data_IF_735544975793
#
_entry.id   IF_735544975793
#
_cell.length_a   1.000
_cell.length_b   1.000
_cell.length_c   1.000
_cell.angle_alpha   90.00
_cell.angle_beta   90.00
_cell.angle_gamma   90.00
#
_symmetry.space_group_name_H-M   'P 1'
#
loop_
_entity.id
_entity.type
_entity.pdbx_description
1 polymer ?
#
# COMPACT_ATOMS: atom_id res chain seq x y z
N UNK A 1 10.01 38.53 6.40
CA UNK A 1 11.18 37.84 6.07
C UNK A 1 11.20 36.81 5.67
N UNK A 2 11.71 36.65 3.84
CA UNK A 2 11.15 35.92 3.10
C UNK A 2 12.76 34.28 3.85
N UNK A 3 11.76 32.91 3.96
CA UNK A 3 12.89 31.99 4.13
C UNK A 3 13.14 31.52 3.09
N UNK A 4 14.71 31.50 3.41
CA UNK A 4 15.88 30.66 2.04
C UNK A 4 15.11 29.11 2.37
N UNK A 5 14.50 28.17 1.33
CA UNK A 5 14.47 26.98 1.82
C UNK A 5 15.73 26.21 0.84
N UNK A 6 16.64 26.45 0.26
CA UNK A 6 18.08 26.25 -0.12
C UNK A 6 18.61 26.69 0.82
N UNK A 7 19.14 27.10 1.44
CA UNK A 7 19.70 27.60 2.40
C UNK A 7 19.65 26.48 3.75
N UNK A 8 18.44 26.81 4.58
CA UNK A 8 18.17 25.16 5.03
C UNK A 8 18.20 24.02 4.84
N UNK A 9 18.28 23.67 3.78
CA UNK A 9 18.08 22.55 2.91
C UNK A 9 16.67 21.51 3.26
N UNK A 10 15.92 22.52 3.06
CA UNK A 10 14.39 21.51 2.78
C UNK A 10 14.33 20.57 1.65
N UNK A 11 14.06 19.19 2.58
CA UNK A 11 13.61 18.13 1.46
C UNK A 11 12.04 17.61 1.29
N UNK A 12 11.54 17.84 0.51
CA UNK A 12 9.65 17.18 0.67
C UNK A 12 9.84 16.12 0.10
N UNK A 13 8.67 14.72 0.47
CA UNK A 13 8.64 14.08 0.30
C UNK A 13 7.13 13.91 -0.33
N UNK A 14 6.90 13.31 -1.43
CA UNK A 14 5.73 13.16 -2.16
C UNK A 14 5.11 11.51 -2.13
N UNK A 15 4.00 11.08 -1.36
CA UNK A 15 3.17 10.00 -1.19
C UNK A 15 1.82 10.29 -1.94
N UNK A 16 1.62 9.60 -3.09
CA UNK A 16 0.88 9.69 -4.05
C UNK A 16 -0.26 8.31 -3.95
N UNK A 17 -1.64 8.58 -3.30
CA UNK A 17 -2.66 6.67 -3.09
C UNK A 17 -3.68 7.37 -4.61
N UNK A 18 -3.60 6.43 -5.30
CA UNK A 18 -4.46 6.67 -6.18
C UNK A 18 -5.35 4.86 -6.89
N UNK A 19 -6.56 5.07 -6.44
CA UNK A 19 -7.55 3.38 -6.61
C UNK A 19 -7.59 3.65 -7.92
N UNK A 20 -7.27 2.40 -8.58
CA UNK A 20 -7.20 1.71 -10.18
C UNK A 20 -8.80 1.71 -10.33
N UNK A 21 -9.54 1.92 -11.13
CA UNK A 21 -10.73 2.13 -11.95
C UNK A 21 -10.37 0.51 -12.88
N UNK A 22 -11.24 -0.49 -12.01
CA UNK A 22 -10.50 -2.05 -12.20
C UNK A 22 -11.87 -2.54 -11.90
N UNK A 23 -12.18 -3.55 -12.69
CA UNK A 23 -12.88 -4.34 -11.83
C UNK A 23 -13.58 -4.86 -11.04
N UNK A 24 -12.00 -5.38 -10.64
CA UNK A 24 -11.74 -6.32 -9.24
C UNK A 24 -10.88 -5.48 -8.84
N UNK A 25 -10.67 -5.53 -7.69
CA UNK A 25 -9.31 -5.47 -6.49
C UNK A 25 -8.20 -6.00 -6.39
N UNK A 26 -6.91 -5.76 -6.19
CA UNK A 26 -5.98 -6.31 -6.79
C UNK A 26 -5.50 -7.87 -6.80
N UNK A 27 -5.93 -8.06 -5.60
CA UNK A 27 -5.44 -9.63 -5.03
C UNK A 27 -6.74 -10.31 -5.06
N UNK A 28 -8.17 -10.04 -5.43
CA UNK A 28 -9.28 -10.58 -5.12
C UNK A 28 -10.40 -10.09 -6.06
N UNK A 29 -11.30 -11.27 -6.52
CA UNK A 29 -12.62 -11.32 -6.79
C UNK A 29 -13.57 -9.43 -6.50
N UNK A 30 -13.13 -9.85 -5.39
CA UNK A 30 -14.68 -8.43 -4.83
C UNK A 30 -14.57 -7.10 -5.93
N UNK A 31 -15.15 -6.36 -6.05
CA UNK A 31 -15.34 -5.34 -6.77
C UNK A 31 -14.91 -4.06 -5.63
N UNK A 32 -14.29 -2.84 -6.28
CA UNK A 32 -13.50 -1.84 -5.77
C UNK A 32 -15.13 -0.94 -5.89
N UNK A 33 -15.73 -1.21 -4.44
CA UNK A 33 -16.96 -0.46 -4.12
C UNK A 33 -16.64 0.85 -3.55
N UNK A 34 -16.72 2.12 -3.77
CA UNK A 34 -16.77 2.91 -2.78
C UNK A 34 -18.18 3.03 -1.82
N UNK A 35 -18.52 2.58 -0.54
CA UNK A 35 -19.54 2.76 0.06
C UNK A 35 -19.18 2.88 1.59
N UNK A 36 -19.80 3.79 2.48
CA UNK A 36 -19.79 3.87 3.85
C UNK A 36 -20.95 3.21 4.48
N UNK A 37 -21.71 2.03 3.85
CA UNK A 37 -22.02 1.39 4.25
C UNK A 37 -21.11 0.05 4.66
N UNK A 38 -21.23 -0.43 6.58
CA UNK A 38 -21.01 -1.72 7.14
C UNK A 38 -21.62 -2.65 7.44
N UNK A 39 -21.66 -4.04 6.71
CA UNK A 39 -22.81 -4.73 6.94
C UNK A 39 -22.21 -5.65 8.04
N UNK A 40 -20.83 -5.85 8.68
CA UNK A 40 -20.15 -6.76 9.57
C UNK A 40 -18.93 -5.67 10.03
N UNK A 41 -19.13 -6.60 11.75
CA UNK A 41 -18.24 -6.07 12.61
C UNK A 41 -17.53 -7.02 12.57
N UNK A 42 -16.17 -6.92 12.85
CA UNK A 42 -15.72 -7.95 13.56
C UNK A 42 -14.54 -7.19 14.47
N UNK A 43 -13.66 -7.77 15.19
CA UNK A 43 -12.36 -7.72 15.84
C UNK A 43 -11.28 -8.97 16.45
N UNK A 44 -9.98 -8.02 16.59
CA UNK A 44 -8.95 -9.02 16.26
C UNK A 44 -7.73 -8.15 16.85
N UNK A 45 -7.07 -9.19 17.91
CA UNK A 45 -5.33 -8.47 18.56
C UNK A 45 -4.95 -8.59 17.26
N UNK A 46 -3.84 -7.97 17.43
CA UNK A 46 -2.65 -7.35 16.60
C UNK A 46 -2.19 -8.67 16.04
N UNK A 47 -1.68 -9.33 14.63
CA UNK A 47 -0.86 -10.11 14.30
C UNK A 47 0.05 -9.85 13.71
N UNK A 48 1.11 -10.21 14.47
CA UNK A 48 2.81 -10.00 14.18
C UNK A 48 3.05 -11.48 13.43
N UNK A 49 3.74 -10.51 12.06
CA UNK A 49 4.46 -11.25 11.13
C UNK A 49 5.84 -11.43 11.34
N UNK A 50 6.75 -12.16 11.43
CA UNK A 50 7.97 -12.92 10.77
C UNK A 50 8.54 -12.18 9.86
N UNK A 51 9.43 -12.23 9.87
CA UNK A 51 10.27 -11.56 8.65
C UNK A 51 10.84 -13.01 7.74
N UNK A 52 11.25 -12.98 6.61
CA UNK A 52 12.04 -13.98 5.93
C UNK A 52 12.58 -14.37 6.98
N UNK A 53 13.86 -13.48 7.47
CA UNK A 53 14.44 -14.40 8.14
C UNK A 53 13.96 -14.90 9.45
N UNK A 54 12.94 -14.83 9.72
CA UNK A 54 12.00 -15.28 10.59
C UNK A 54 12.41 -14.50 12.30
N UNK A 55 12.68 -13.31 11.87
CA UNK A 55 12.59 -12.10 12.77
C UNK A 55 11.10 -11.71 12.88
N UNK A 56 11.54 -10.96 14.43
CA UNK A 56 9.81 -10.30 14.63
C UNK A 56 10.46 -8.57 15.07
N UNK A 57 9.41 -8.04 13.97
CA UNK A 57 9.69 -6.12 14.37
C UNK A 57 9.38 -6.01 15.86
N UNK A 58 10.51 -5.34 16.75
CA UNK A 58 10.91 -4.91 18.41
C UNK A 58 9.26 -4.38 18.10
N UNK A 59 8.98 -2.91 17.21
CA UNK A 59 7.68 -2.30 17.42
C UNK A 59 6.79 -2.86 17.23
N UNK A 60 6.46 -4.05 16.55
CA UNK A 60 5.54 -4.95 16.50
C UNK A 60 4.90 -5.51 17.30
N UNK A 61 6.02 -5.97 18.18
CA UNK A 61 5.89 -6.48 19.51
C UNK A 61 5.54 -5.96 20.66
N UNK A 62 6.07 -4.98 20.36
CA UNK A 62 5.64 -3.74 21.75
C UNK A 62 4.28 -3.36 21.76
N UNK A 63 4.30 -2.89 20.37
CA UNK A 63 2.27 -2.83 20.00
C UNK A 63 1.42 -3.60 20.61
N UNK A 64 2.15 -4.98 20.20
CA UNK A 64 1.18 -6.30 20.51
C UNK A 64 1.37 -6.61 22.23
N UNK A 65 1.87 -5.89 22.90
CA UNK A 65 1.87 -5.89 24.33
C UNK A 65 0.58 -5.03 24.87
N UNK A 66 0.30 -3.82 24.52
CA UNK A 66 -1.04 -3.33 24.63
C UNK A 66 -1.95 -3.66 24.51
N UNK A 67 -2.02 -4.77 24.49
CA UNK A 67 -3.19 -5.83 24.21
C UNK A 67 -4.72 -5.50 23.47
N UNK A 68 -4.59 -4.30 22.26
CA UNK A 68 -5.45 -3.59 21.94
C UNK A 68 -6.25 -4.09 20.83
N UNK A 69 -7.72 -4.54 21.57
CA UNK A 69 -8.60 -4.90 20.12
C UNK A 69 -8.48 -4.57 19.10
N UNK A 70 -8.60 -4.38 17.69
CA UNK A 70 -9.19 -3.40 16.88
C UNK A 70 -10.10 -4.21 16.36
N UNK A 71 -11.38 -3.41 16.24
CA UNK A 71 -12.51 -3.10 15.73
C UNK A 71 -12.70 -2.52 13.69
N UNK A 72 -12.52 -3.82 13.36
CA UNK A 72 -13.10 -3.52 11.81
C UNK A 72 -14.60 -3.43 11.49
N UNK A 73 -14.24 -2.79 10.35
CA UNK A 73 -15.92 -2.90 9.91
C UNK A 73 -15.54 -3.28 8.23
N UNK A 74 -16.34 -3.89 7.69
CA UNK A 74 -16.15 -4.34 6.28
C UNK A 74 -17.82 -4.70 5.80
N UNK A 75 -17.76 -4.68 4.82
CA UNK A 75 -18.83 -4.15 3.46
C UNK A 75 -18.96 -5.69 2.96
N UNK A 76 -20.13 -7.03 2.77
CA UNK A 76 -19.99 -7.97 2.65
C UNK A 76 -19.70 -7.96 0.93
N UNK A 77 -20.39 -7.30 0.01
CA UNK A 77 -20.17 -7.00 -1.31
C UNK A 77 -18.96 -6.68 -1.68
N UNK A 78 -17.69 -6.28 -0.41
CA UNK A 78 -16.68 -5.58 -1.42
C UNK A 78 -15.71 -6.24 -0.33
N UNK A 79 -15.83 -6.99 0.61
CA UNK A 79 -15.20 -7.44 1.45
C UNK A 79 -14.57 -9.06 1.76
N UNK A 80 -13.79 -9.58 0.95
CA UNK A 80 -14.30 -11.31 1.04
C UNK A 80 -12.95 -11.64 1.87
N UNK A 81 -12.64 -13.48 1.98
CA UNK A 81 -11.59 -13.52 3.39
C UNK A 81 -10.62 -13.09 2.89
N UNK A 82 -9.97 -12.83 1.46
CA UNK A 82 -8.62 -12.15 1.21
C UNK A 82 -8.72 -10.69 1.79
N UNK A 83 -9.33 -9.97 1.98
CA UNK A 83 -9.83 -8.50 2.64
C UNK A 83 -9.26 -8.60 3.84
N UNK A 84 -10.19 -9.87 4.15
CA UNK A 84 -10.08 -9.85 6.02
C UNK A 84 -8.92 -10.57 6.89
N UNK A 85 -7.75 -10.69 5.60
CA UNK A 85 -6.63 -11.72 6.10
C UNK A 85 -6.84 -13.15 6.90
N UNK A 86 -8.07 -14.45 5.98
CA UNK A 86 -8.38 -15.23 6.16
C UNK A 86 -7.76 -16.27 5.14
N UNK A 87 -7.84 -15.76 4.02
CA UNK A 87 -7.82 -16.30 3.24
C UNK A 87 -6.27 -15.89 2.31
N UNK A 88 -5.27 -16.72 1.94
CA UNK A 88 -4.48 -16.13 0.88
C UNK A 88 -4.66 -15.56 -0.63
N UNK A 89 -4.05 -14.41 -0.91
CA UNK A 89 -4.35 -13.49 -2.58
C UNK A 89 -4.65 -14.43 -3.21
N UNK A 90 -5.53 -13.95 -4.23
CA UNK A 90 -5.32 -14.53 -5.26
C UNK A 90 -4.57 -13.99 -6.57
N UNK A 91 -4.39 -14.04 -7.78
CA UNK A 91 -4.04 -13.85 -8.95
C UNK A 91 -3.82 -12.24 -9.02
N UNK A 92 -2.94 -11.85 -8.92
CA UNK A 92 -2.91 -10.16 -9.43
C UNK A 92 -3.88 -9.98 -10.48
N UNK A 93 -4.71 -9.16 -10.37
CA UNK A 93 -5.87 -8.47 -11.30
C UNK A 93 -4.94 -7.74 -12.82
N UNK A 94 -5.14 -8.42 -13.63
CA UNK A 94 -4.58 -8.08 -15.18
C UNK A 94 -5.09 -6.86 -15.21
N UNK A 95 -5.90 -5.93 -15.25
CA UNK A 95 -6.01 -5.03 -15.83
C UNK A 95 -5.54 -4.05 -14.78
N UNK A 96 -5.29 -4.02 -13.75
CA UNK A 96 -4.20 -3.10 -12.82
C UNK A 96 -3.20 -3.64 -13.37
N UNK A 97 -2.55 -4.83 -13.39
CA UNK A 97 -0.90 -4.68 -13.85
C UNK A 97 -0.53 -4.09 -14.95
N UNK A 98 -1.61 -4.04 -16.37
CA UNK A 98 -1.64 -2.89 -17.48
C UNK A 98 -1.69 -1.97 -17.03
N UNK A 99 -2.60 -1.07 -16.34
CA UNK A 99 -2.67 -0.01 -15.85
C UNK A 99 -0.98 0.60 -15.19
N UNK A 100 -0.65 -0.07 -14.20
CA UNK A 100 0.59 0.27 -13.70
C UNK A 100 1.57 -0.01 -14.10
N UNK A 101 2.23 -1.20 -15.21
CA UNK A 101 3.27 -1.13 -16.38
C UNK A 101 3.01 0.08 -17.30
N UNK A 102 1.85 0.40 -17.64
CA UNK A 102 1.38 1.99 -18.33
C UNK A 102 2.18 3.18 -18.05
N UNK A 103 1.42 3.27 -16.50
CA UNK A 103 2.39 4.04 -15.82
C UNK A 103 3.50 4.33 -15.57
N UNK A 104 4.17 3.38 -15.38
CA UNK A 104 5.48 3.09 -15.10
C UNK A 104 6.30 3.52 -16.77
N UNK A 105 5.92 2.95 -17.71
CA UNK A 105 6.13 3.51 -19.26
C UNK A 105 6.07 5.06 -19.20
N UNK A 106 5.23 5.49 -19.12
CA UNK A 106 5.08 7.59 -19.04
C UNK A 106 5.70 8.04 -18.28
N UNK A 107 5.96 7.43 -17.15
CA UNK A 107 7.03 8.01 -16.16
C UNK A 107 8.56 7.56 -16.72
N UNK A 108 8.92 6.99 -17.46
CA UNK A 108 10.06 6.72 -18.29
C UNK A 108 10.92 5.78 -16.71
N UNK A 109 10.22 4.77 -15.99
CA UNK A 109 10.56 3.65 -14.86
C UNK A 109 11.29 3.24 -15.04
N UNK A 110 11.94 2.18 -14.51
CA UNK A 110 12.70 1.22 -14.29
C UNK A 110 12.03 -0.13 -14.63
N UNK A 111 10.95 -0.37 -14.95
CA UNK A 111 9.90 -1.61 -14.48
C UNK A 111 11.06 -2.52 -13.96
N UNK A 112 10.58 -3.98 -12.72
CA UNK A 112 11.37 -5.13 -12.42
C UNK A 112 11.14 -6.00 -13.55
N UNK A 113 12.08 -7.23 -13.28
CA UNK A 113 11.62 -8.11 -14.61
C UNK A 113 10.76 -9.22 -13.80
N UNK A 114 10.77 -8.81 -12.18
CA UNK A 114 10.35 -9.74 -11.46
C UNK A 114 9.28 -9.24 -10.55
N UNK A 115 8.10 -9.42 -10.36
CA UNK A 115 7.04 -8.77 -9.50
C UNK A 115 7.00 -9.50 -7.99
N UNK A 116 7.02 -9.57 -7.18
CA UNK A 116 6.82 -10.18 -6.50
C UNK A 116 5.57 -9.37 -5.08
N UNK A 117 4.76 -10.28 -4.47
CA UNK A 117 3.27 -9.72 -3.75
C UNK A 117 4.22 -9.74 -2.71
N UNK A 118 4.21 -8.93 -1.40
CA UNK A 118 4.57 -8.73 -0.32
C UNK A 118 3.49 -8.04 0.40
N UNK A 119 3.85 -8.67 2.14
CA UNK A 119 2.82 -8.32 3.18
C UNK A 119 3.81 -7.23 3.83
N UNK A 120 3.01 -6.12 3.49
CA UNK A 120 3.50 -5.15 4.57
C UNK A 120 2.50 -4.62 6.13
N UNK A 121 3.17 -4.66 7.22
CA UNK A 121 2.97 -4.66 7.91
C UNK A 121 3.10 -3.19 8.62
N UNK A 122 2.09 -2.00 8.91
CA UNK A 122 1.75 -1.02 8.55
C UNK A 122 1.79 -1.14 10.23
N UNK A 123 2.92 -0.18 11.06
CA UNK A 123 2.92 0.52 12.01
C UNK A 123 2.97 1.55 12.62
N UNK A 124 2.36 2.36 13.07
CA UNK A 124 2.68 4.07 13.04
C UNK A 124 2.28 4.03 14.47
N UNK A 125 2.75 5.24 15.14
CA UNK A 125 2.80 5.41 16.45
C UNK A 125 1.14 5.61 17.06
N UNK A 126 0.09 5.72 15.90
CA UNK A 126 -1.02 6.23 16.56
C UNK A 126 -1.91 4.92 15.98
N UNK A 127 -1.81 4.38 15.47
CA UNK A 127 -2.71 2.93 14.74
C UNK A 127 -2.07 2.05 14.41
N UNK A 128 -2.20 0.66 14.84
CA UNK A 128 -1.71 -0.68 14.11
C UNK A 128 -2.52 -1.32 13.71
N UNK A 129 -3.04 -0.97 12.54
CA UNK A 129 -4.14 -1.68 11.90
C UNK A 129 -3.94 -2.57 11.31
N UNK A 130 -2.55 -3.51 11.20
CA UNK A 130 -2.64 -4.75 10.37
C UNK A 130 -1.58 -4.91 8.70
N UNK A 131 -1.99 -5.34 8.31
CA UNK A 131 -0.94 -5.18 7.42
C UNK A 131 -1.96 -5.16 5.45
N UNK A 132 -1.17 -4.91 4.73
CA UNK A 132 -1.17 -4.42 3.55
C UNK A 132 -0.63 -5.32 2.34
N UNK A 133 -1.14 -6.09 1.44
CA UNK A 133 -0.58 -6.53 0.42
C UNK A 133 0.07 -5.65 -0.67
N UNK A 134 1.23 -5.57 -1.06
CA UNK A 134 2.12 -4.81 -2.21
C UNK A 134 2.71 -5.54 -2.58
N UNK A 135 3.06 -4.58 -4.16
CA UNK A 135 4.16 -5.27 -4.53
C UNK A 135 5.07 -4.10 -5.28
N UNK A 136 6.44 -4.14 -5.15
CA UNK A 136 6.51 -2.90 -6.33
C UNK A 136 7.08 -3.49 -7.71
N UNK A 137 6.35 -2.42 -8.64
CA UNK A 137 6.48 -2.50 -10.30
C UNK A 137 7.33 -1.97 -10.87
N UNK A 138 7.88 -0.69 -10.35
CA UNK A 138 8.99 -0.14 -10.97
C UNK A 138 10.03 1.01 -10.12
N UNK A 139 11.17 1.25 -10.08
CA UNK A 139 11.50 2.44 -9.65
C UNK A 139 11.94 3.56 -9.95
N UNK A 140 12.14 4.63 -9.80
CA UNK A 140 12.92 5.85 -10.58
C UNK A 140 11.85 6.56 -11.28
N UNK A 141 11.61 7.20 -12.87
CA UNK A 141 11.62 7.63 -12.98
C UNK A 141 11.38 9.71 -13.42
N UNK A 142 10.30 9.86 -14.28
CA UNK A 142 10.57 11.07 -14.48
C UNK A 142 8.89 12.11 -14.49
N UNK A 143 9.15 13.50 -13.85
CA UNK A 143 7.64 13.96 -14.50
C UNK A 143 8.04 15.10 -15.01
N UNK A 144 7.29 15.73 -15.86
CA UNK A 144 7.65 16.81 -16.39
C UNK A 144 6.31 17.91 -16.69
N UNK A 145 6.96 18.89 -15.55
CA UNK A 145 5.89 19.88 -15.25
C UNK A 145 6.16 20.91 -15.52
N UNK A 146 4.95 21.99 -16.64
CA UNK A 146 5.94 23.21 -17.05
C UNK A 146 7.16 23.36 -17.49
N UNK A 147 7.55 22.18 -18.60
CA UNK A 147 9.05 22.31 -19.08
C UNK A 147 9.85 21.89 -18.02
N UNK A 148 9.44 21.90 -17.13
CA UNK A 148 10.83 21.50 -15.82
C UNK A 148 10.95 19.83 -15.39
N UNK A 149 11.72 19.20 -15.97
CA UNK A 149 11.85 17.86 -15.29
C UNK A 149 12.56 17.50 -13.89
N UNK A 150 11.12 16.90 -13.32
CA UNK A 150 11.44 15.90 -11.89
C UNK A 150 11.77 15.02 -11.77
N UNK A 151 12.90 14.42 -11.05
CA UNK A 151 13.42 13.01 -10.89
C UNK A 151 12.34 12.39 -9.60
N UNK A 152 11.91 11.15 -9.87
CA UNK A 152 11.50 10.32 -8.96
C UNK A 152 12.61 9.50 -8.93
N UNK A 153 12.72 9.98 -6.80
CA UNK A 153 13.62 8.77 -6.54
C UNK A 153 12.48 7.47 -5.81
N UNK A 154 11.20 8.06 -6.16
CA UNK A 154 9.94 6.73 -5.49
C UNK A 154 10.15 5.31 -6.30
N UNK A 155 8.94 4.50 -6.17
CA UNK A 155 8.87 3.28 -6.82
C UNK A 155 7.10 3.58 -6.68
N UNK A 156 6.30 2.97 -7.89
CA UNK A 156 5.37 2.45 -7.70
C UNK A 156 5.17 1.18 -6.89
N UNK A 157 4.29 1.18 -6.34
CA UNK A 157 3.63 -0.22 -5.71
C UNK A 157 2.34 -0.42 -5.76
#
# INVERSE_FOLDING_TARGET
MEIDFEKIGLKVGLEIHQQLNTNKKLFCKCRPIESNEYTEKFYRSLRTAKSELGELDPAALFEKTKSKKINYYANSQSSCLVEKDEEPPHDLDHDAKKISLLISSMLESKIFSEIHVMRKTVIDGSNTTGFQRTMLVSQGGNLKVNKKKYWSSGSLA
#
